data_IF_906766801976
#
_entry.id   IF_906766801976
#
_cell.length_a   1.000
_cell.length_b   1.000
_cell.length_c   1.000
_cell.angle_alpha   90.00
_cell.angle_beta   90.00
_cell.angle_gamma   90.00
#
_symmetry.space_group_name_H-M   'P 1'
#
loop_
_entity.id
_entity.type
_entity.pdbx_description
1 polymer ?
#
# COMPACT_ATOMS: atom_id res chain seq x y z
N UNK A 1 -4.29 -2.54 13.86
CA UNK A 1 -5.32 -2.31 13.16
C UNK A 1 -4.49 -1.81 11.63
N UNK A 2 -5.16 -2.73 10.57
CA UNK A 2 -5.07 -2.47 9.39
C UNK A 2 -4.70 -1.32 8.72
N UNK A 3 -4.08 -0.56 8.28
CA UNK A 3 -3.59 0.86 7.88
C UNK A 3 -4.31 1.09 6.12
N UNK A 4 -4.66 0.30 5.62
CA UNK A 4 -5.09 -0.04 4.57
C UNK A 4 -6.47 0.08 3.80
N UNK A 5 -7.79 0.03 4.60
CA UNK A 5 -9.03 -0.62 4.11
C UNK A 5 -9.41 0.74 4.20
N UNK A 6 -9.01 1.86 4.15
CA UNK A 6 -9.67 3.42 4.45
C UNK A 6 -9.07 4.15 3.06
N UNK A 7 -9.24 5.05 2.49
CA UNK A 7 -8.85 5.99 1.66
C UNK A 7 -8.34 6.73 2.25
N UNK A 8 -6.92 7.62 1.74
CA UNK A 8 -5.52 8.26 2.02
C UNK A 8 -6.37 9.61 1.64
N UNK A 9 -6.55 10.52 2.35
CA UNK A 9 -7.22 11.48 1.51
C UNK A 9 -6.01 13.17 1.79
N UNK A 10 -5.30 13.80 1.07
CA UNK A 10 -4.18 14.39 1.19
C UNK A 10 -4.81 15.97 1.45
N UNK A 11 -4.35 16.77 1.84
CA UNK A 11 -5.11 18.02 1.72
C UNK A 11 -3.76 19.29 1.48
N UNK A 12 -3.23 19.56 0.04
CA UNK A 12 -2.42 20.52 -0.17
C UNK A 12 -2.84 22.30 -0.67
N UNK A 13 -1.57 22.82 -0.54
CA UNK A 13 -2.13 23.99 -1.04
C UNK A 13 -1.23 24.88 -0.41
N UNK A 14 -1.29 26.29 -0.49
CA UNK A 14 -0.51 27.11 0.09
C UNK A 14 -0.27 27.47 1.78
N UNK A 15 0.43 28.11 2.14
CA UNK A 15 0.17 28.92 3.95
C UNK A 15 -0.73 29.22 3.55
N UNK A 16 -1.77 29.41 4.94
CA UNK A 16 -2.55 30.59 4.98
C UNK A 16 -4.07 30.09 4.27
N UNK A 17 -4.08 29.12 3.18
CA UNK A 17 -5.05 29.16 2.62
C UNK A 17 -6.20 28.17 2.88
N UNK A 18 -6.58 27.98 4.65
CA UNK A 18 -7.14 27.21 5.18
C UNK A 18 -7.34 25.83 4.82
N UNK A 19 -6.22 24.82 5.10
CA UNK A 19 -6.37 23.34 4.64
C UNK A 19 -6.88 22.99 6.36
N UNK A 20 -6.21 23.44 7.38
CA UNK A 20 -6.65 22.82 8.73
C UNK A 20 -7.46 22.69 9.03
N UNK A 21 -8.81 24.78 8.63
CA UNK A 21 -10.12 24.53 8.90
C UNK A 21 -10.93 23.94 7.79
N UNK A 22 -10.57 23.79 6.64
CA UNK A 22 -11.47 22.52 5.61
C UNK A 22 -11.63 21.41 6.34
N UNK A 23 -10.37 20.71 6.92
CA UNK A 23 -9.85 19.34 7.72
C UNK A 23 -11.02 19.85 8.54
N UNK A 24 -10.77 20.81 9.99
CA UNK A 24 -11.95 20.63 10.87
C UNK A 24 -13.66 21.00 10.26
N UNK A 25 -13.50 21.42 8.85
CA UNK A 25 -14.74 21.46 8.99
C UNK A 25 -15.75 20.30 8.75
N UNK A 26 -14.62 19.22 8.03
CA UNK A 26 -14.89 18.38 7.36
C UNK A 26 -15.27 17.25 8.54
N UNK A 27 -14.56 16.87 9.36
CA UNK A 27 -14.69 16.08 10.29
C UNK A 27 -15.69 16.76 11.49
N UNK A 28 -16.27 17.79 11.56
CA UNK A 28 -17.15 18.29 12.34
C UNK A 28 -16.63 18.81 13.77
N UNK A 29 -14.89 18.54 14.37
CA UNK A 29 -14.31 18.77 15.30
C UNK A 29 -13.27 19.54 14.91
N UNK A 30 -12.69 20.11 15.81
CA UNK A 30 -11.37 20.66 15.85
C UNK A 30 -10.26 20.32 16.24
N UNK A 31 -9.83 18.79 15.47
CA UNK A 31 -8.72 18.26 15.16
C UNK A 31 -7.42 19.02 14.83
N UNK A 32 -7.46 19.42 13.63
CA UNK A 32 -6.48 20.32 13.23
C UNK A 32 -5.71 21.57 13.91
N UNK A 33 -4.82 21.95 13.93
CA UNK A 33 -4.56 23.24 14.89
C UNK A 33 -4.30 24.22 13.35
N UNK A 34 -5.14 25.24 13.80
CA UNK A 34 -5.52 26.44 13.20
C UNK A 34 -4.68 27.69 14.34
N UNK A 35 -3.49 28.17 13.01
CA UNK A 35 -3.07 29.07 13.86
C UNK A 35 -2.57 30.16 12.78
N UNK A 36 -2.41 31.64 13.35
CA UNK A 36 -2.51 32.74 11.96
C UNK A 36 -1.09 32.79 12.21
N UNK A 37 0.25 32.01 12.71
CA UNK A 37 1.37 32.14 12.30
C UNK A 37 2.03 31.12 11.41
N UNK A 38 2.51 31.35 10.51
CA UNK A 38 3.03 30.85 9.39
C UNK A 38 4.00 29.45 9.77
N UNK A 39 3.72 28.28 9.17
CA UNK A 39 4.49 27.45 9.98
C UNK A 39 4.52 26.30 10.95
N UNK A 40 2.65 26.39 11.16
CA UNK A 40 2.43 25.35 12.14
C UNK A 40 2.38 24.20 12.05
N UNK A 41 2.09 23.57 10.68
CA UNK A 41 2.68 22.07 10.76
C UNK A 41 3.64 21.98 9.81
N UNK A 42 4.35 21.31 10.48
CA UNK A 42 6.21 20.97 10.01
C UNK A 42 6.32 19.66 9.62
N UNK A 43 5.45 18.63 9.96
CA UNK A 43 5.36 17.33 9.37
C UNK A 43 3.65 16.82 8.94
N UNK A 44 3.14 16.43 7.90
CA UNK A 44 2.33 15.66 7.55
C UNK A 44 1.47 15.21 8.55
N UNK A 45 0.46 14.86 8.76
CA UNK A 45 -0.40 14.88 10.22
C UNK A 45 -1.49 14.03 9.57
N UNK A 46 -1.62 12.43 9.70
CA UNK A 46 -2.70 11.70 9.56
C UNK A 46 -3.44 11.84 10.81
N UNK A 47 -4.54 11.72 10.24
CA UNK A 47 -5.86 10.91 11.25
C UNK A 47 -6.62 10.22 10.32
N UNK A 48 -7.30 9.38 11.33
CA UNK A 48 -8.11 8.58 10.94
C UNK A 48 -9.24 8.92 11.14
N UNK A 49 -10.67 8.74 10.27
CA UNK A 49 -11.83 9.75 10.61
C UNK A 49 -13.23 9.54 9.77
N UNK A 50 -14.45 9.51 10.71
CA UNK A 50 -15.22 9.51 9.28
C UNK A 50 -15.84 10.52 8.53
N UNK A 51 -15.80 10.61 7.35
CA UNK A 51 -16.47 11.65 7.09
C UNK A 51 -18.25 11.20 6.28
N UNK A 52 -19.20 11.84 6.76
CA UNK A 52 -20.49 11.74 6.64
C UNK A 52 -21.23 11.75 5.45
N UNK A 53 -21.28 10.78 4.39
CA UNK A 53 -21.28 10.29 3.17
C UNK A 53 -20.12 9.72 2.26
N UNK A 54 -19.56 9.69 2.64
CA UNK A 54 -17.72 8.82 2.38
C UNK A 54 -17.54 7.69 3.09
N UNK A 55 -17.64 8.22 4.67
CA UNK A 55 -17.27 6.71 5.33
C UNK A 55 -15.77 7.32 5.69
N UNK A 56 -15.26 5.97 6.54
CA UNK A 56 -14.45 6.08 7.47
C UNK A 56 -12.94 6.11 6.21
N UNK A 57 -11.86 7.55 6.43
CA UNK A 57 -10.64 7.70 5.59
C UNK A 57 -9.66 7.82 6.56
N UNK A 58 -8.61 7.99 5.92
CA UNK A 58 -7.44 8.82 6.51
C UNK A 58 -7.14 10.25 5.78
N UNK A 59 -7.24 11.36 6.49
CA UNK A 59 -6.91 12.91 6.55
C UNK A 59 -5.22 12.64 6.77
N UNK A 60 -4.83 13.62 5.51
CA UNK A 60 -3.44 13.87 6.05
C UNK A 60 -2.90 15.62 6.02
N UNK A 61 -2.75 16.41 6.35
CA UNK A 61 -3.18 17.54 6.86
C UNK A 61 -1.48 17.56 6.42
N UNK A 62 -0.85 19.01 5.55
CA UNK A 62 0.47 18.55 4.72
C UNK A 62 0.93 20.29 4.83
N UNK A 63 1.89 20.33 4.91
CA UNK A 63 2.88 21.58 5.47
C UNK A 63 2.03 22.39 3.62
N UNK A 64 2.57 23.97 3.95
CA UNK A 64 2.45 24.94 2.81
C UNK A 64 3.33 24.23 1.57
N UNK A 65 2.80 24.39 0.03
CA UNK A 65 3.66 24.15 -0.92
C UNK A 65 4.57 25.33 -1.42
N UNK A 66 4.51 26.36 -1.02
CA UNK A 66 5.18 27.68 -0.98
C UNK A 66 6.09 28.15 0.30
N UNK A 67 6.73 27.33 0.81
CA UNK A 67 7.89 27.32 1.87
C UNK A 67 8.75 27.62 1.43
N UNK A 68 9.26 28.71 1.65
CA UNK A 68 10.72 28.97 1.23
C UNK A 68 11.76 28.78 2.45
N UNK A 69 13.21 28.62 1.78
CA UNK A 69 14.66 28.44 2.78
C UNK A 69 14.75 26.99 3.02
N UNK A 70 15.29 26.62 3.91
CA UNK A 70 16.16 25.08 3.90
C UNK A 70 15.24 24.41 4.44
N UNK A 71 14.80 24.82 5.41
CA UNK A 71 13.44 23.85 6.48
C UNK A 71 12.43 23.84 5.29
N UNK A 72 12.14 25.01 4.78
CA UNK A 72 11.02 25.30 3.82
C UNK A 72 11.00 24.30 2.86
N UNK A 73 11.74 24.17 2.82
CA UNK A 73 12.26 23.29 1.11
C UNK A 73 12.22 21.51 1.69
N UNK A 74 12.63 21.28 2.79
CA UNK A 74 12.59 20.00 3.94
C UNK A 74 10.73 19.78 3.89
N UNK A 75 10.01 20.39 4.02
CA UNK A 75 8.34 20.76 4.58
C UNK A 75 8.24 20.49 3.24
N UNK A 76 8.11 21.25 1.82
CA UNK A 76 7.76 20.98 0.82
C UNK A 76 8.16 19.25 0.09
N UNK A 77 9.52 18.85 0.44
CA UNK A 77 9.40 17.68 -0.07
C UNK A 77 8.93 16.64 0.67
N UNK A 78 8.48 16.65 1.99
CA UNK A 78 7.61 15.70 2.72
C UNK A 78 6.88 16.10 2.72
N UNK A 79 5.90 17.14 1.96
CA UNK A 79 4.50 17.39 1.53
C UNK A 79 4.46 16.51 0.23
N UNK A 80 5.58 16.40 -1.12
CA UNK A 80 5.47 15.87 -2.25
C UNK A 80 5.63 14.04 -1.95
N UNK A 81 6.27 13.67 -0.89
CA UNK A 81 5.95 12.41 -0.29
C UNK A 81 4.89 12.14 -0.42
N UNK A 82 3.57 12.71 0.37
CA UNK A 82 2.62 12.36 0.65
C UNK A 82 1.66 11.70 -0.61
N UNK A 83 1.95 12.43 -2.00
CA UNK A 83 1.61 11.98 -2.83
C UNK A 83 1.80 10.40 -2.98
N UNK A 84 2.75 10.03 -2.98
CA UNK A 84 3.15 8.40 -2.88
C UNK A 84 1.93 7.29 -1.98
N UNK A 85 1.57 7.95 -1.51
CA UNK A 85 0.68 7.49 -0.35
C UNK A 85 -0.80 7.59 -0.01
N UNK A 86 -1.25 8.29 -1.13
CA UNK A 86 -2.74 9.03 -0.97
C UNK A 86 -3.57 8.30 -2.22
N UNK A 87 -4.75 8.39 -1.84
CA UNK A 87 -5.76 7.99 -3.07
C UNK A 87 -6.11 9.18 -3.79
N UNK A 88 -6.56 9.94 -3.16
CA UNK A 88 -7.10 11.69 -3.60
C UNK A 88 -6.76 12.74 -2.76
N UNK A 89 -6.59 13.64 -3.71
CA UNK A 89 -5.63 15.10 -3.45
C UNK A 89 -6.89 15.82 -3.41
N UNK A 90 -7.09 17.08 -2.14
CA UNK A 90 -7.80 18.69 -2.46
C UNK A 90 -6.65 19.38 -2.69
N UNK A 91 -6.46 20.19 -3.60
CA UNK A 91 -5.78 20.99 -3.61
C UNK A 91 -6.89 22.43 -3.27
N UNK A 92 -6.27 23.28 -2.56
CA UNK A 92 -6.99 24.34 -1.42
C UNK A 92 -6.02 25.64 -2.53
N UNK A 93 -6.53 26.61 -2.79
CA UNK A 93 -5.89 27.53 -3.49
C UNK A 93 -7.04 28.89 -2.43
N UNK A 94 -6.60 29.78 -2.67
CA UNK A 94 -7.10 31.49 -2.20
C UNK A 94 -7.12 32.32 -2.64
N UNK A 95 -7.61 33.37 -2.85
CA UNK A 95 -7.09 35.06 -3.27
C UNK A 95 -6.75 34.68 -5.39
N UNK A 96 -7.45 33.78 -5.76
CA UNK A 96 -7.44 33.45 -7.18
C UNK A 96 -5.48 33.18 -7.79
N UNK A 97 -5.21 33.12 -7.06
CA UNK A 97 -4.04 32.31 -6.66
C UNK A 97 -3.68 31.09 -7.11
N UNK A 98 -3.21 31.03 -8.57
CA UNK A 98 -2.75 29.68 -9.24
C UNK A 98 -1.49 29.80 -9.82
N UNK A 99 -0.21 29.50 -9.71
CA UNK A 99 1.09 29.74 -9.85
C UNK A 99 2.08 28.53 -10.17
N UNK A 100 3.63 28.98 -9.87
CA UNK A 100 4.53 27.84 -10.08
C UNK A 100 4.12 26.45 -9.64
N UNK A 101 3.81 26.73 -7.56
CA UNK A 101 3.72 25.99 -6.80
C UNK A 101 2.77 25.06 -7.23
N UNK A 102 1.37 25.67 -7.57
CA UNK A 102 0.30 24.19 -7.74
C UNK A 102 0.59 23.71 -9.21
N UNK A 103 1.04 24.51 -10.04
CA UNK A 103 1.21 23.81 -11.27
C UNK A 103 2.94 22.42 -10.88
N UNK A 104 3.65 22.72 -10.21
CA UNK A 104 4.57 21.61 -9.74
C UNK A 104 3.68 20.37 -8.92
N UNK A 105 3.34 20.72 -8.50
CA UNK A 105 1.85 19.88 -7.40
C UNK A 105 1.20 19.17 -8.37
N UNK A 106 0.58 19.67 -9.44
CA UNK A 106 -0.36 18.95 -10.41
C UNK A 106 0.26 18.50 -11.17
N UNK A 107 1.76 18.39 -11.69
CA UNK A 107 2.45 17.90 -12.52
C UNK A 107 3.10 16.27 -11.90
N UNK A 108 2.92 16.58 -10.36
CA UNK A 108 3.15 15.27 -9.48
C UNK A 108 2.20 14.32 -9.53
N UNK A 109 0.97 15.24 -9.12
CA UNK A 109 -0.10 14.25 -9.07
C UNK A 109 -0.66 13.78 -10.15
N UNK A 110 -0.19 14.27 -11.63
CA UNK A 110 -0.90 13.45 -12.80
C UNK A 110 0.43 12.57 -13.03
N UNK A 111 1.58 12.54 -12.60
CA UNK A 111 2.87 12.02 -12.92
C UNK A 111 2.46 10.74 -12.11
N UNK A 112 2.05 10.40 -10.90
CA UNK A 112 1.91 9.58 -9.78
C UNK A 112 0.33 8.93 -10.28
N UNK A 113 -0.37 9.14 -10.82
CA UNK A 113 -1.83 9.12 -11.25
C UNK A 113 -2.63 9.33 -9.74
N UNK A 114 -2.48 10.31 -9.67
CA UNK A 114 -3.36 10.93 -7.96
C UNK A 114 -4.57 11.31 -8.64
N UNK A 115 -6.02 11.12 -8.23
CA UNK A 115 -7.23 12.15 -8.47
C UNK A 115 -7.22 13.07 -8.24
N UNK A 116 -7.34 14.13 -8.00
CA UNK A 116 -7.72 15.24 -7.18
C UNK A 116 -8.68 15.74 -7.58
N UNK A 117 -9.14 17.18 -6.88
CA UNK A 117 -10.09 18.33 -7.44
C UNK A 117 -9.61 19.48 -6.60
N UNK A 118 -10.33 20.89 -6.75
CA UNK A 118 -9.59 21.71 -6.31
C UNK A 118 -10.92 22.74 -5.56
N UNK A 119 -10.59 23.37 -4.65
CA UNK A 119 -10.98 23.71 -3.95
C UNK A 119 -10.60 25.54 -3.76
N UNK A 120 -11.62 26.56 -4.11
CA UNK A 120 -11.12 27.74 -3.80
C UNK A 120 -11.82 27.60 -2.90
N UNK A 121 -11.22 28.10 -1.46
CA UNK A 121 -11.20 28.68 -0.41
C UNK A 121 -11.59 30.45 -0.28
N UNK A 122 -11.99 30.30 1.12
CA UNK A 122 -12.32 31.79 1.65
C UNK A 122 -13.33 32.59 0.28
N UNK A 123 -13.91 32.16 0.23
CA UNK A 123 -15.48 32.75 -0.91
C UNK A 123 -15.70 34.51 -0.52
N UNK A 124 -15.89 34.09 1.18
CA UNK A 124 -16.30 35.38 1.28
C UNK A 124 -15.27 36.53 1.37
N UNK A 125 -13.97 36.34 1.24
CA UNK A 125 -13.17 37.61 1.26
C UNK A 125 -13.19 38.09 0.00
N UNK A 126 -12.64 36.98 -1.40
CA UNK A 126 -12.67 37.01 -2.43
C UNK A 126 -13.17 36.12 -3.17
N UNK A 127 -14.31 36.14 -4.03
CA UNK A 127 -14.91 35.29 -4.81
C UNK A 127 -13.91 34.55 -6.35
N UNK A 128 -14.49 33.22 -6.40
CA UNK A 128 -13.87 32.83 -7.57
C UNK A 128 -13.85 33.59 -9.02
N UNK A 129 -12.72 34.44 -9.66
CA UNK A 129 -12.75 34.48 -11.20
C UNK A 129 -13.41 33.77 -11.99
N UNK A 130 -13.56 33.89 -12.73
CA UNK A 130 -14.35 33.16 -13.97
C UNK A 130 -13.09 32.87 -14.64
N UNK A 131 -12.12 33.74 -15.06
CA UNK A 131 -11.01 33.72 -15.92
C UNK A 131 -9.82 32.84 -15.30
N UNK A 132 -9.94 33.06 -14.17
CA UNK A 132 -9.19 31.95 -13.19
C UNK A 132 -9.55 30.37 -13.41
N UNK A 133 -10.92 30.49 -12.86
CA UNK A 133 -11.81 29.03 -12.71
C UNK A 133 -11.51 28.48 -14.25
N UNK A 134 -11.39 29.00 -15.41
CA UNK A 134 -11.23 28.42 -16.95
C UNK A 134 -9.72 28.20 -17.25
N UNK A 135 -8.94 28.89 -16.48
CA UNK A 135 -7.13 28.66 -16.37
C UNK A 135 -7.24 27.00 -15.68
N UNK A 136 -7.54 27.23 -14.33
CA UNK A 136 -7.63 25.96 -13.43
C UNK A 136 -8.25 24.78 -14.14
N UNK A 137 -9.65 24.75 -14.47
CA UNK A 137 -10.73 23.55 -15.24
C UNK A 137 -9.41 23.11 -16.61
N UNK A 138 -9.33 24.01 -17.42
CA UNK A 138 -8.69 23.90 -18.98
C UNK A 138 -7.39 23.12 -18.14
N UNK A 139 -6.51 23.33 -17.20
CA UNK A 139 -4.78 23.05 -16.69
C UNK A 139 -5.10 21.82 -16.26
N UNK A 140 -6.35 21.59 -15.20
CA UNK A 140 -6.60 20.16 -14.46
C UNK A 140 -7.10 18.98 -14.90
N UNK A 141 -8.20 19.80 -15.97
CA UNK A 141 -10.07 19.12 -16.21
C UNK A 141 -10.38 18.37 -14.92
N UNK A 142 -10.54 19.36 -14.32
CA UNK A 142 -10.98 19.01 -12.84
C UNK A 142 -12.16 19.93 -12.43
N UNK A 143 -13.43 20.18 -11.78
CA UNK A 143 -13.97 21.23 -11.67
C UNK A 143 -13.40 21.64 -10.17
N UNK A 144 -13.29 22.89 -9.97
CA UNK A 144 -12.98 23.98 -9.12
C UNK A 144 -14.65 24.27 -8.59
N UNK A 145 -14.25 23.89 -6.79
CA UNK A 145 -15.32 24.33 -6.03
C UNK A 145 -15.16 25.41 -5.31
N UNK A 146 -16.03 27.02 -5.34
CA UNK A 146 -16.08 28.14 -4.92
C UNK A 146 -16.39 27.31 -3.41
N UNK A 147 -15.72 27.92 -2.35
CA UNK A 147 -16.01 27.67 -1.17
C UNK A 147 -15.41 28.64 0.57
N UNK A 148 -16.11 28.48 1.42
CA UNK A 148 -16.04 29.09 2.28
C UNK A 148 -16.24 28.53 3.54
N UNK A 149 -15.50 28.27 4.17
CA UNK A 149 -15.41 27.43 5.36
C UNK A 149 -15.77 28.31 6.53
N UNK A 150 -15.55 29.84 6.80
CA UNK A 150 -16.28 30.47 7.62
C UNK A 150 -17.98 31.03 7.59
N UNK A 151 -18.52 31.16 6.23
CA UNK A 151 -19.84 31.22 5.55
C UNK A 151 -20.82 29.76 6.25
N UNK A 152 -20.42 28.37 6.78
CA UNK A 152 -20.87 27.52 7.04
C UNK A 152 -21.24 26.88 5.40
N UNK A 153 -20.52 27.63 4.66
CA UNK A 153 -21.24 27.00 3.50
C UNK A 153 -22.08 25.43 3.49
N UNK A 154 -22.84 25.00 2.99
CA UNK A 154 -23.46 23.96 2.91
C UNK A 154 -22.18 22.87 2.24
N UNK A 155 -21.49 21.52 2.86
CA UNK A 155 -20.70 20.90 2.77
C UNK A 155 -20.79 19.98 1.79
N UNK A 156 -22.15 19.37 1.44
CA UNK A 156 -23.01 18.26 0.08
C UNK A 156 -21.84 18.49 -0.86
N UNK A 157 -21.82 19.54 -1.42
CA UNK A 157 -21.30 19.84 -2.97
C UNK A 157 -19.78 19.47 -2.76
N UNK A 158 -18.85 19.60 -1.65
CA UNK A 158 -17.48 19.40 -1.32
C UNK A 158 -17.45 18.04 -1.14
N UNK A 159 -18.06 17.39 0.10
CA UNK A 159 -18.66 15.96 0.05
C UNK A 159 -18.87 15.15 -1.72
N UNK A 160 -19.49 15.39 -1.79
CA UNK A 160 -20.10 14.81 -3.66
C UNK A 160 -18.81 14.89 -4.46
N UNK A 161 -18.08 16.00 -4.32
CA UNK A 161 -17.17 15.48 -5.33
C UNK A 161 -15.91 14.96 -4.92
N UNK A 162 -15.73 15.12 -3.44
CA UNK A 162 -14.35 14.34 -2.82
C UNK A 162 -15.53 12.62 -2.87
N UNK A 163 -16.38 12.19 -2.97
CA UNK A 163 -17.20 10.88 -2.94
C UNK A 163 -16.40 10.22 -4.77
N UNK A 164 -17.04 11.25 -5.86
CA UNK A 164 -16.53 11.14 -7.08
C UNK A 164 -15.13 10.89 -7.35
N UNK A 165 -14.20 11.54 -6.78
CA UNK A 165 -12.75 11.38 -7.39
C UNK A 165 -12.10 10.60 -6.19
N UNK A 166 -12.72 10.22 -5.22
CA UNK A 166 -11.86 8.96 -4.47
C UNK A 166 -12.11 7.78 -5.16
N UNK A 167 -10.95 6.99 -6.08
CA UNK A 167 -11.32 5.96 -7.05
C UNK A 167 -11.86 4.70 -6.05
N UNK A 168 -13.08 4.17 -6.44
CA UNK A 168 -13.52 2.55 -6.21
C UNK A 168 -12.86 1.85 -5.52
N UNK A 169 -11.46 1.67 -6.03
CA UNK A 169 -10.54 0.67 -5.68
C UNK A 169 -9.95 1.00 -3.94
N UNK A 170 -10.10 2.27 -3.79
CA UNK A 170 -9.59 2.60 -2.22
C UNK A 170 -10.60 2.24 -1.26
N UNK A 171 -12.01 1.86 -1.46
CA UNK A 171 -13.47 1.21 -0.66
C UNK A 171 -13.63 0.47 -1.16
N UNK A 172 -12.71 -0.70 -1.94
CA UNK A 172 -12.66 -2.39 -2.19
C UNK A 172 -12.09 -2.86 -0.88
N UNK A 173 -12.77 -3.55 -0.26
CA UNK A 173 -12.38 -4.62 0.85
C UNK A 173 -12.39 -5.52 0.08
N UNK A 174 -11.23 -5.23 -0.51
CA UNK A 174 -9.96 -6.86 -1.24
C UNK A 174 -10.07 -7.49 0.00
N UNK A 175 -10.79 -8.82 0.38
CA UNK A 175 -10.50 -10.04 0.51
C UNK A 175 -9.53 -10.69 0.13
N UNK A 176 -8.60 -10.89 0.95
CA UNK A 176 -7.56 -12.25 0.97
C UNK A 176 -7.47 -13.33 0.42
N UNK A 177 -8.90 -13.76 0.69
CA UNK A 177 -9.61 -15.28 0.30
C UNK A 177 -10.47 -15.61 -0.49
N UNK A 178 -11.61 -14.66 -0.29
CA UNK A 178 -12.69 -14.40 -0.54
C UNK A 178 -13.02 -14.69 -1.96
N UNK A 179 -11.66 -15.10 -2.89
CA UNK A 179 -12.24 -15.55 -4.25
C UNK A 179 -11.76 -17.02 -4.20
N UNK A 180 -11.30 -17.61 -3.82
CA UNK A 180 -10.66 -19.05 -3.52
C UNK A 180 -11.27 -19.77 -2.28
N UNK A 181 -12.36 -19.18 -1.64
CA UNK A 181 -13.17 -20.22 -0.49
C UNK A 181 -14.37 -19.67 -0.49
N UNK A 182 -15.36 -20.45 -0.08
CA UNK A 182 -16.83 -20.51 0.02
C UNK A 182 -17.27 -20.45 1.40
N UNK A 183 -18.15 -19.62 1.99
CA UNK A 183 -18.61 -19.79 3.37
C UNK A 183 -18.99 -21.46 3.74
N UNK A 184 -18.97 -21.45 4.99
CA UNK A 184 -18.80 -22.69 5.46
C UNK A 184 -17.67 -23.69 5.79
N UNK A 185 -16.72 -23.39 4.60
CA UNK A 185 -15.55 -24.14 4.59
C UNK A 185 -14.80 -23.81 5.44
N UNK A 186 -13.78 -24.83 5.87
CA UNK A 186 -12.80 -25.42 7.11
C UNK A 186 -11.26 -24.34 5.95
N UNK A 187 -10.84 -23.56 7.07
CA UNK A 187 -9.51 -22.87 6.38
C UNK A 187 -8.55 -23.02 7.08
N UNK A 188 -7.72 -23.95 6.83
CA UNK A 188 -5.98 -23.80 7.54
C UNK A 188 -4.96 -22.78 8.12
N UNK A 189 -4.63 -22.41 8.77
CA UNK A 189 -3.90 -21.29 9.14
C UNK A 189 -2.47 -21.99 9.66
N UNK A 190 -1.38 -22.09 8.81
CA UNK A 190 -0.38 -22.39 9.99
C UNK A 190 0.49 -21.56 10.37
N UNK A 191 1.20 -21.20 11.21
CA UNK A 191 1.24 -20.32 11.98
C UNK A 191 2.12 -20.44 13.04
N UNK A 192 3.69 -20.56 12.66
CA UNK A 192 4.74 -20.96 13.39
C UNK A 192 4.65 -19.67 14.70
N UNK A 193 5.35 -20.26 16.03
CA UNK A 193 5.34 -19.17 16.57
C UNK A 193 7.20 -19.25 16.78
N UNK A 194 7.81 -18.29 16.55
CA UNK A 194 9.10 -18.14 16.62
C UNK A 194 9.64 -17.05 16.99
N UNK A 195 10.87 -16.59 17.15
CA UNK A 195 11.51 -15.49 17.68
C UNK A 195 11.17 -14.03 16.71
N UNK A 196 10.86 -14.47 15.14
CA UNK A 196 10.47 -12.98 14.93
C UNK A 196 8.69 -12.56 15.22
N UNK A 197 8.21 -13.13 15.51
CA UNK A 197 6.62 -13.28 16.07
C UNK A 197 6.83 -11.94 17.61
N UNK A 198 6.08 -11.39 17.78
CA UNK A 198 6.48 -10.18 18.90
C UNK A 198 5.60 -11.43 19.89
N UNK A 199 6.26 -11.21 21.13
CA UNK A 199 5.72 -12.19 22.05
C UNK A 199 4.33 -11.98 22.47
N UNK A 200 3.44 -12.91 22.63
CA UNK A 200 1.98 -12.80 23.01
C UNK A 200 0.89 -12.60 22.09
N UNK A 201 1.44 -12.03 20.76
CA UNK A 201 0.72 -12.02 19.49
C UNK A 201 0.96 -12.82 18.45
N UNK A 202 0.22 -12.72 17.26
CA UNK A 202 0.02 -13.28 16.26
C UNK A 202 0.91 -12.27 14.71
N UNK A 203 1.50 -12.28 14.23
CA UNK A 203 1.85 -11.31 12.94
C UNK A 203 0.70 -10.79 12.30
N UNK A 204 0.99 -9.49 11.91
CA UNK A 204 0.07 -9.06 10.95
C UNK A 204 -0.61 -9.79 10.11
N UNK A 205 0.08 -10.47 8.96
CA UNK A 205 -0.61 -11.23 7.44
C UNK A 205 -1.19 -12.45 8.33
N UNK A 206 -1.10 -12.86 9.54
CA UNK A 206 -2.02 -13.68 10.34
C UNK A 206 -3.25 -13.34 10.54
N UNK A 207 -3.26 -12.42 11.62
CA UNK A 207 -3.77 -11.56 12.29
C UNK A 207 -5.47 -11.44 11.20
N UNK A 208 -4.86 -10.58 9.86
CA UNK A 208 -5.37 -10.04 8.91
C UNK A 208 -6.28 -11.65 7.51
N UNK A 209 -5.28 -12.35 8.39
CA UNK A 209 -5.73 -13.44 7.40
C UNK A 209 -7.10 -14.40 8.30
N UNK A 210 -6.97 -14.40 9.72
CA UNK A 210 -8.29 -14.93 10.92
C UNK A 210 -9.20 -14.34 10.09
N UNK A 211 -9.26 -12.70 10.33
CA UNK A 211 -10.18 -12.07 10.04
C UNK A 211 -10.84 -12.24 8.72
N UNK A 212 -10.18 -12.56 7.89
CA UNK A 212 -10.81 -12.79 6.31
C UNK A 212 -11.36 -13.59 6.47
N UNK A 213 -11.27 -14.69 7.05
CA UNK A 213 -11.72 -15.86 6.93
C UNK A 213 -13.34 -16.16 7.62
N UNK A 214 -13.22 -15.27 8.45
CA UNK A 214 -14.18 -14.93 9.28
C UNK A 214 -15.56 -13.81 8.43
N UNK A 215 -15.05 -12.96 8.05
CA UNK A 215 -15.27 -12.16 7.21
C UNK A 215 -16.14 -12.91 5.55
N UNK A 216 -15.86 -13.98 5.39
CA UNK A 216 -15.84 -14.47 4.35
C UNK A 216 -17.18 -16.11 4.85
N UNK A 217 -17.52 -15.82 6.26
CA UNK A 217 -18.43 -16.67 6.36
C UNK A 217 -17.96 -18.16 7.22
N UNK A 218 -16.34 -18.53 6.59
CA UNK A 218 -15.40 -20.02 6.66
C UNK A 218 -14.97 -20.21 8.57
N UNK A 219 -14.76 -21.17 8.52
CA UNK A 219 -14.12 -22.27 9.30
C UNK A 219 -12.97 -21.66 9.89
N UNK A 220 -12.25 -20.85 10.67
CA UNK A 220 -10.81 -21.01 10.77
C UNK A 220 -10.53 -21.86 12.09
N UNK A 221 -9.62 -22.58 11.11
CA UNK A 221 -8.38 -23.02 12.37
C UNK A 221 -6.93 -22.91 12.22
N UNK A 222 -6.53 -22.45 13.59
CA UNK A 222 -5.01 -21.74 13.84
C UNK A 222 -4.66 -22.71 14.34
N UNK A 223 -3.27 -23.42 13.86
CA UNK A 223 -2.50 -24.24 14.48
C UNK A 223 -0.97 -23.99 14.23
N UNK A 224 -0.26 -24.47 14.52
CA UNK A 224 1.61 -24.97 14.46
C UNK A 224 2.05 -25.75 13.51
N UNK A 225 3.07 -25.63 13.04
CA UNK A 225 3.43 -26.84 11.41
C UNK A 225 3.10 -27.78 12.31
N UNK A 226 3.86 -28.11 13.73
CA UNK A 226 4.05 -29.75 14.08
C UNK A 226 2.48 -29.96 14.49
N UNK A 227 1.60 -29.64 14.53
CA UNK A 227 -0.29 -29.85 14.63
C UNK A 227 -0.13 -30.28 13.55
N UNK A 228 0.17 -30.12 12.58
CA UNK A 228 -0.63 -29.86 11.00
C UNK A 228 -1.03 -31.81 10.64
N UNK A 229 0.33 -32.33 10.83
CA UNK A 229 0.37 -33.83 10.38
C UNK A 229 -0.99 -34.44 11.11
N UNK A 230 -1.39 -34.21 12.52
CA UNK A 230 -2.46 -35.02 13.75
C UNK A 230 -3.83 -33.96 12.69
N UNK A 231 -3.70 -32.61 12.75
CA UNK A 231 -5.26 -32.14 11.90
C UNK A 231 -5.42 -32.86 10.42
N UNK A 232 -4.44 -33.70 9.72
CA UNK A 232 -5.26 -34.27 8.60
C UNK A 232 -5.11 -35.57 8.67
N UNK A 233 -5.07 -36.02 9.39
CA UNK A 233 -5.31 -37.35 10.12
C UNK A 233 -6.21 -37.24 10.59
N UNK A 234 -6.75 -36.79 11.37
CA UNK A 234 -8.07 -36.91 12.82
C UNK A 234 -9.42 -36.24 11.78
N UNK A 235 -8.97 -34.63 11.86
CA UNK A 235 -10.21 -33.67 11.11
C UNK A 235 -10.62 -33.62 9.70
N UNK A 236 -11.90 -33.17 9.47
CA UNK A 236 -12.30 -33.28 8.09
C UNK A 236 -11.07 -31.94 7.41
N UNK A 237 -11.17 -32.67 5.72
CA UNK A 237 -10.24 -31.94 5.17
C UNK A 237 -10.34 -30.49 4.43
N UNK A 238 -9.86 -29.95 4.96
CA UNK A 238 -10.11 -28.47 4.35
C UNK A 238 -9.77 -27.82 3.35
N UNK A 239 -10.86 -26.85 2.79
CA UNK A 239 -10.53 -26.18 1.66
C UNK A 239 -9.65 -25.81 1.28
N UNK A 240 -8.60 -25.17 2.13
CA UNK A 240 -7.43 -24.48 1.90
C UNK A 240 -6.66 -24.39 3.01
N UNK A 241 -5.36 -24.40 2.89
CA UNK A 241 -4.42 -24.35 3.86
C UNK A 241 -3.09 -23.40 3.54
N UNK A 242 -3.24 -22.21 4.49
CA UNK A 242 -2.02 -20.97 4.28
C UNK A 242 -1.01 -21.08 5.05
N UNK A 243 -0.18 -21.30 5.00
CA UNK A 243 1.12 -21.33 5.61
C UNK A 243 1.97 -20.09 5.69
N UNK A 244 2.76 -19.99 6.73
CA UNK A 244 4.02 -19.04 6.34
C UNK A 244 5.18 -19.37 5.57
N UNK A 245 5.93 -18.31 4.94
CA UNK A 245 6.92 -19.04 3.62
C UNK A 245 7.92 -19.78 4.28
N UNK A 246 8.35 -19.30 5.35
CA UNK A 246 9.25 -19.96 6.22
C UNK A 246 9.36 -21.75 6.48
N UNK A 247 8.23 -22.24 6.85
CA UNK A 247 7.95 -24.04 6.86
C UNK A 247 7.54 -24.11 5.70
N UNK A 248 7.28 -23.57 4.73
CA UNK A 248 6.68 -24.22 3.20
C UNK A 248 7.55 -25.55 2.79
N UNK A 249 8.27 -25.97 2.79
CA UNK A 249 9.72 -26.74 2.82
C UNK A 249 9.01 -28.10 3.72
N UNK A 250 8.25 -27.87 4.67
CA UNK A 250 8.13 -28.63 6.02
C UNK A 250 6.85 -29.25 5.70
N UNK A 251 5.71 -27.96 5.28
CA UNK A 251 4.41 -28.27 5.38
C UNK A 251 4.00 -29.12 3.55
N UNK A 252 4.95 -28.32 2.73
CA UNK A 252 4.34 -29.07 1.49
C UNK A 252 4.14 -30.62 1.30
N UNK A 253 5.98 -31.00 2.13
CA UNK A 253 5.74 -32.35 2.07
C UNK A 253 4.50 -33.68 2.83
N UNK A 254 3.60 -32.38 3.85
CA UNK A 254 2.84 -33.06 4.57
C UNK A 254 1.38 -33.23 4.09
N UNK A 255 1.18 -31.62 3.39
CA UNK A 255 -0.02 -31.48 3.19
C UNK A 255 -0.26 -32.31 1.40
N UNK A 256 -1.82 -33.68 1.63
CA UNK A 256 -1.77 -33.98 0.37
C UNK A 256 -1.52 -33.03 -1.33
N UNK A 257 -1.87 -33.21 -1.94
CA UNK A 257 -1.63 -32.46 -3.45
C UNK A 257 -2.88 -32.17 -3.71
N UNK A 258 -4.27 -33.37 -3.65
CA UNK A 258 -5.34 -32.52 -3.40
C UNK A 258 -5.76 -31.26 -2.64
N UNK A 259 -5.39 -30.97 -1.21
CA UNK A 259 -5.92 -29.85 -0.48
C UNK A 259 -5.03 -28.87 -1.26
N UNK A 260 -5.46 -27.43 -1.65
CA UNK A 260 -4.83 -25.95 -1.84
C UNK A 260 -4.34 -26.00 -1.05
N UNK A 261 -2.85 -25.15 -1.30
CA UNK A 261 -1.92 -24.97 -0.41
C UNK A 261 -1.15 -23.84 -0.68
N UNK A 262 -1.11 -22.44 0.05
CA UNK A 262 -0.78 -21.12 -0.54
C UNK A 262 0.11 -20.26 1.14
N UNK A 263 0.72 -19.48 1.13
CA UNK A 263 1.21 -19.10 2.02
C UNK A 263 0.87 -17.04 1.97
N UNK A 264 0.66 -17.03 3.62
CA UNK A 264 0.59 -15.62 4.15
C UNK A 264 1.43 -14.58 2.84
N UNK A 265 2.40 -14.79 2.51
CA UNK A 265 3.13 -13.73 1.90
C UNK A 265 2.61 -13.38 0.46
N UNK A 266 2.22 -14.37 -0.11
CA UNK A 266 1.68 -14.86 -1.42
C UNK A 266 0.14 -14.07 -1.33
N UNK A 267 -0.49 -14.55 -0.77
CA UNK A 267 -2.12 -14.10 -0.36
C UNK A 267 -2.04 -12.41 -0.11
N UNK A 268 -0.75 -12.11 0.91
CA UNK A 268 -0.84 -10.48 0.83
C UNK A 268 -0.17 -9.84 -0.37
N UNK A 269 0.85 -10.66 -1.28
CA UNK A 269 1.27 -10.14 -2.34
C UNK A 269 0.19 -9.99 -3.84
N UNK A 270 -1.19 -10.85 -3.69
CA UNK A 270 -2.35 -10.53 -4.29
C UNK A 270 -3.04 -8.98 -3.70
N UNK A 271 -3.17 -9.02 -2.42
CA UNK A 271 -3.86 -8.52 -1.67
C UNK A 271 -3.29 -6.47 -1.76
N UNK A 272 -2.05 -5.85 -1.89
CA UNK A 272 -1.49 -5.31 -2.08
C UNK A 272 -0.62 -5.04 -3.47
N UNK A 273 0.04 -6.07 -3.23
CA UNK A 273 1.12 -5.95 -5.35
C UNK A 273 0.54 -5.86 -6.18
N UNK A 274 1.19 -6.15 -7.30
CA UNK A 274 1.30 -6.26 -8.74
C UNK A 274 1.29 -7.82 -9.19
N UNK A 275 0.27 -8.74 -8.80
CA UNK A 275 0.07 -9.92 -8.43
C UNK A 275 0.37 -10.95 -9.96
N UNK A 276 0.34 -10.11 -11.05
CA UNK A 276 0.05 -10.47 -12.40
C UNK A 276 2.04 -10.38 -12.61
N UNK A 277 2.26 -9.08 -12.61
CA UNK A 277 3.92 -8.98 -12.56
C UNK A 277 4.64 -9.70 -11.84
N UNK A 278 4.36 -10.15 -10.46
CA UNK A 278 5.33 -10.99 -9.57
C UNK A 278 5.16 -12.25 -10.25
N UNK A 279 4.31 -13.00 -10.79
CA UNK A 279 3.92 -14.20 -11.67
C UNK A 279 4.78 -14.04 -12.60
N UNK A 280 4.36 -13.37 -13.60
CA UNK A 280 5.56 -13.24 -14.93
C UNK A 280 6.68 -13.02 -14.38
N UNK A 281 7.13 -12.35 -13.72
CA UNK A 281 8.79 -12.80 -13.01
C UNK A 281 9.42 -13.54 -12.48
N UNK A 282 8.58 -14.19 -11.45
CA UNK A 282 9.02 -15.57 -10.53
C UNK A 282 9.95 -16.52 -11.21
N UNK A 283 9.54 -16.83 -12.77
CA UNK A 283 10.17 -17.96 -13.32
C UNK A 283 11.70 -17.14 -13.97
N UNK A 284 11.67 -15.93 -14.08
CA UNK A 284 12.68 -15.11 -14.39
C UNK A 284 14.57 -15.63 -13.51
N UNK A 285 13.88 -15.86 -12.18
CA UNK A 285 15.17 -16.65 -11.31
C UNK A 285 15.91 -17.69 -11.80
N UNK A 286 15.69 -18.44 -12.31
CA UNK A 286 16.30 -19.16 -13.16
C UNK A 286 17.07 -19.29 -14.07
N UNK A 287 16.97 -17.94 -14.82
CA UNK A 287 17.66 -16.74 -16.42
C UNK A 287 18.59 -16.23 -15.60
N UNK A 288 18.76 -15.42 -14.21
CA UNK A 288 19.85 -15.41 -13.73
C UNK A 288 21.13 -16.00 -13.91
N UNK A 289 22.24 -14.79 -14.13
CA UNK A 289 23.52 -15.36 -14.28
C UNK A 289 24.57 -14.45 -13.68
N UNK A 290 26.21 -14.77 -13.62
CA UNK A 290 27.30 -14.77 -13.10
C UNK A 290 27.21 -13.09 -12.83
N UNK A 291 26.97 -12.60 -11.89
CA UNK A 291 28.25 -10.94 -11.85
C UNK A 291 26.33 -9.85 -11.84
N UNK A 292 24.53 -10.92 -11.67
CA UNK A 292 23.68 -10.36 -11.63
C UNK A 292 23.90 -9.51 -10.35
N UNK A 293 23.11 -8.43 -10.05
CA UNK A 293 22.23 -7.76 -9.00
C UNK A 293 21.61 -8.52 -8.83
N UNK A 294 20.65 -8.50 -7.97
CA UNK A 294 19.36 -8.77 -7.41
C UNK A 294 19.30 -7.74 -6.18
N UNK A 295 17.82 -6.59 -6.56
CA UNK A 295 17.46 -6.45 -5.22
C UNK A 295 16.32 -6.45 -4.28
N UNK A 296 16.80 -6.97 -3.42
CA UNK A 296 15.70 -7.03 -1.75
C UNK A 296 15.02 -6.02 -1.75
N UNK A 297 13.49 -5.96 -1.64
CA UNK A 297 12.69 -4.68 -1.20
C UNK A 297 12.02 -5.12 -0.04
N UNK A 298 12.59 -4.74 0.92
CA UNK A 298 11.69 -4.95 2.51
C UNK A 298 10.59 -3.76 2.44
N UNK A 299 9.76 -3.75 3.44
CA UNK A 299 8.70 -2.91 3.40
C UNK A 299 8.57 -2.65 5.37
N UNK A 300 9.44 -3.04 6.37
CA UNK A 300 9.70 -2.73 7.21
C UNK A 300 11.22 -2.36 7.53
N UNK A 301 11.45 -2.16 8.79
CA UNK A 301 12.96 -0.90 9.48
C UNK A 301 12.89 -2.65 10.58
N UNK A 302 12.91 -3.29 10.45
CA UNK A 302 13.23 -4.61 11.75
C UNK A 302 14.34 -4.60 11.62
N UNK A 303 15.23 -4.70 12.98
CA UNK A 303 16.69 -5.45 13.17
C UNK A 303 16.84 -6.58 12.37
N UNK A 304 17.36 -6.96 11.52
CA UNK A 304 18.20 -8.11 10.60
C UNK A 304 18.29 -8.28 11.81
N UNK A 305 17.55 -10.41 12.30
CA UNK A 305 18.16 -11.51 12.90
C UNK A 305 18.85 -12.35 12.17
N UNK A 306 19.58 -13.30 12.49
CA UNK A 306 20.21 -14.49 11.81
C UNK A 306 19.23 -15.68 11.05
N UNK A 307 18.03 -15.21 11.21
CA UNK A 307 17.20 -15.86 10.27
C UNK A 307 16.20 -15.26 9.49
N UNK A 308 16.53 -13.74 9.34
CA UNK A 308 15.87 -13.16 8.55
C UNK A 308 15.40 -13.69 7.05
N UNK A 309 14.47 -13.63 6.93
CA UNK A 309 13.82 -13.99 5.45
C UNK A 309 14.53 -13.60 4.41
N UNK A 310 14.68 -12.28 4.07
CA UNK A 310 15.32 -11.17 3.22
C UNK A 310 16.93 -10.82 2.69
N UNK A 311 17.42 -10.90 4.02
CA UNK A 311 18.63 -10.62 3.97
C UNK A 311 19.85 -11.91 4.01
N UNK A 312 19.07 -13.13 4.56
CA UNK A 312 19.87 -14.29 4.82
C UNK A 312 19.19 -15.74 4.41
N UNK A 313 17.98 -16.27 4.35
CA UNK A 313 17.61 -17.31 3.57
C UNK A 313 17.50 -17.10 2.46
N UNK A 314 16.70 -15.86 1.89
CA UNK A 314 16.51 -15.62 0.43
C UNK A 314 17.71 -15.88 -0.50
N UNK A 315 18.45 -14.71 0.10
CA UNK A 315 19.80 -15.06 -0.49
C UNK A 315 20.83 -16.60 -0.62
N UNK A 316 20.98 -16.90 0.58
CA UNK A 316 21.31 -18.60 0.38
C UNK A 316 20.40 -19.35 -0.42
N UNK A 317 19.49 -19.17 -0.65
CA UNK A 317 18.58 -20.09 -1.49
C UNK A 317 18.78 -19.96 -3.03
N UNK A 318 18.75 -18.69 -3.39
CA UNK A 318 19.20 -18.20 -4.75
C UNK A 318 20.32 -18.44 -5.39
N UNK A 319 21.06 -18.44 -4.25
CA UNK A 319 23.00 -18.66 -4.79
C UNK A 319 22.99 -20.30 -5.43
N UNK A 320 22.37 -21.19 -4.04
CA UNK A 320 22.04 -22.78 -4.29
C UNK A 320 21.42 -23.02 -5.45
N UNK A 321 19.88 -22.18 -5.72
CA UNK A 321 19.18 -22.75 -7.14
C UNK A 321 20.39 -22.51 -8.06
N UNK A 322 20.52 -21.11 -8.50
CA UNK A 322 21.06 -20.76 -9.56
C UNK A 322 22.45 -21.61 -9.63
N UNK A 323 22.77 -21.79 -8.64
CA UNK A 323 24.49 -22.24 -8.66
C UNK A 323 25.03 -21.26 -9.25
N UNK A 324 25.05 -19.85 -9.25
CA UNK A 324 26.05 -18.35 -10.02
C UNK A 324 26.11 -17.87 -8.97
N UNK A 325 27.06 -16.71 -9.38
CA UNK A 325 27.61 -15.62 -8.05
C UNK A 325 26.57 -14.38 -8.96
N UNK A 326 26.01 -14.28 -7.55
CA UNK A 326 24.91 -13.35 -7.49
C UNK A 326 25.19 -12.16 -6.47
N UNK A 327 25.34 -10.90 -6.28
CA UNK A 327 25.35 -9.82 -6.23
C UNK A 327 23.78 -9.52 -5.51
N UNK A 328 23.58 -9.17 -4.32
CA UNK A 328 22.69 -8.45 -3.59
C UNK A 328 22.78 -7.42 -3.03
N UNK A 329 21.34 -6.16 -2.96
CA UNK A 329 21.25 -5.05 -2.50
C UNK A 329 20.14 -4.94 -2.14
N UNK A 330 20.01 -4.43 -0.67
CA UNK A 330 18.61 -4.08 -0.01
C UNK A 330 17.93 -2.65 0.04
N UNK A 331 17.07 -2.80 0.04
CA UNK A 331 16.09 -1.56 0.39
C UNK A 331 15.39 -1.47 1.21
N UNK A 332 15.10 -0.72 2.53
CA UNK A 332 14.46 -0.71 3.61
C UNK A 332 13.76 0.25 3.43
N UNK A 333 12.06 0.07 4.06
CA UNK A 333 10.97 0.64 3.93
C UNK A 333 11.15 1.17 2.68
N UNK A 334 10.69 2.63 3.03
CA UNK A 334 10.65 3.70 1.74
C UNK A 334 11.89 4.71 0.97
N UNK A 335 12.62 4.21 1.14
CA UNK A 335 13.70 4.74 0.81
C UNK A 335 14.06 4.44 -1.04
N UNK A 336 14.42 5.75 -1.33
CA UNK A 336 14.37 6.11 -2.77
C UNK A 336 15.13 4.78 -3.40
N UNK A 337 15.10 3.79 -4.69
CA UNK A 337 15.52 3.54 -5.19
C UNK A 337 16.18 4.40 -6.66
N UNK A 338 17.71 4.13 -6.54
CA UNK A 338 18.58 4.98 -7.69
C UNK A 338 18.66 3.91 -8.51
N UNK A 339 19.05 4.16 -9.62
CA UNK A 339 19.64 3.66 -10.84
C UNK A 339 18.57 1.83 -11.19
N UNK A 340 17.28 2.19 -10.76
CA UNK A 340 16.49 0.51 -11.07
C UNK A 340 17.21 -0.08 -12.15
N UNK A 341 17.67 0.06 -13.44
CA UNK A 341 18.33 -0.31 -14.59
C UNK A 341 19.82 -1.38 -14.77
N UNK A 342 19.99 -1.40 -12.95
CA UNK A 342 21.31 -2.16 -12.65
C UNK A 342 21.19 -3.01 -12.26
N UNK A 343 19.80 -3.92 -11.84
CA UNK A 343 19.23 -4.74 -11.16
C UNK A 343 18.80 -6.03 -12.07
N UNK A 344 18.90 -7.19 -12.38
CA UNK A 344 18.78 -7.92 -13.48
C UNK A 344 16.98 -8.21 -12.97
N UNK A 345 16.95 -8.19 -11.58
CA UNK A 345 15.96 -9.00 -10.81
C UNK A 345 15.54 -7.94 -9.47
N UNK A 346 14.26 -7.22 -9.57
CA UNK A 346 14.07 -6.83 -7.76
C UNK A 346 12.94 -8.08 -7.11
N UNK A 347 12.80 -8.33 -6.09
CA UNK A 347 11.92 -9.57 -4.67
C UNK A 347 12.01 -9.04 -3.79
N UNK A 348 10.16 -8.25 -3.94
CA UNK A 348 9.48 -7.16 -2.97
C UNK A 348 8.91 -8.36 -1.78
N UNK A 349 9.35 -7.88 -0.37
CA UNK A 349 8.44 -8.50 0.79
C UNK A 349 6.82 -8.67 0.45
N UNK A 350 6.31 -9.40 1.49
CA UNK A 350 4.74 -9.20 1.43
C UNK A 350 4.16 -8.22 1.69
N UNK A 351 4.80 -6.49 2.15
CA UNK A 351 4.63 -5.45 2.19
C UNK A 351 3.39 -5.23 3.11
N UNK A 352 3.85 -5.76 4.37
CA UNK A 352 2.38 -5.59 5.57
C UNK A 352 2.65 -4.48 6.24
N UNK A 353 3.42 -3.43 6.23
CA UNK A 353 3.75 -2.58 6.49
C UNK A 353 3.82 -1.41 5.76
N UNK A 354 3.75 -1.71 4.37
CA UNK A 354 3.09 -0.61 3.27
C UNK A 354 1.78 -0.88 2.85
N UNK A 355 1.42 0.59 2.45
CA UNK A 355 0.25 0.77 1.37
C UNK A 355 0.36 -0.01 0.13
N UNK A 356 -1.12 -0.20 -0.29
CA UNK A 356 -1.14 -0.53 -1.85
C UNK A 356 -0.44 0.14 -2.56
N UNK A 357 -1.03 1.45 -2.59
CA UNK A 357 -0.28 2.36 -3.62
C UNK A 357 1.02 2.48 -3.49
N UNK A 358 1.98 2.74 -2.36
CA UNK A 358 3.69 2.71 -2.36
C UNK A 358 4.05 1.63 -2.55
N UNK A 359 3.64 0.13 -3.05
CA UNK A 359 3.84 -0.89 -2.97
C UNK A 359 3.99 -0.84 -4.74
N UNK A 360 2.45 -0.36 -5.59
CA UNK A 360 2.79 -0.50 -6.88
C UNK A 360 3.27 0.06 -7.34
N UNK A 361 3.54 1.49 -6.22
CA UNK A 361 4.89 2.79 -7.04
C UNK A 361 6.28 2.35 -7.34
N UNK A 362 6.20 1.13 -6.32
CA UNK A 362 7.60 0.89 -6.06
C UNK A 362 7.62 -0.52 -7.24
N UNK A 363 6.87 -1.31 -7.80
CA UNK A 363 6.72 -2.25 -8.56
C UNK A 363 6.70 -1.31 -10.14
N UNK A 364 5.80 -0.26 -10.26
CA UNK A 364 6.15 0.03 -11.16
C UNK A 364 7.17 0.82 -12.04
N UNK A 365 8.05 1.16 -10.89
CA UNK A 365 9.55 1.42 -11.00
C UNK A 365 10.85 0.75 -11.84
N UNK A 366 10.36 -0.59 -11.76
CA UNK A 366 10.71 -1.74 -12.72
C UNK A 366 10.23 -2.53 -13.71
N UNK A 367 8.60 -3.30 -13.82
CA UNK A 367 7.69 -3.11 -14.51
C UNK A 367 7.89 -2.02 -15.94
N UNK A 368 8.13 -1.16 -16.11
CA UNK A 368 8.07 0.46 -16.59
C UNK A 368 9.49 -0.21 -17.45
N UNK A 369 10.55 -0.15 -17.06
CA UNK A 369 11.66 -0.51 -17.53
C UNK A 369 12.06 -2.23 -18.04
N UNK A 370 10.63 -2.92 -18.11
CA UNK A 370 11.10 -4.53 -18.19
C UNK A 370 12.10 -5.16 -17.71
N UNK A 371 12.10 -4.82 -16.02
CA UNK A 371 13.11 -5.28 -14.86
C UNK A 371 12.18 -6.41 -14.23
N UNK A 372 12.73 -7.64 -13.82
CA UNK A 372 11.29 -8.99 -13.94
C UNK A 372 11.38 -8.40 -12.16
N UNK A 373 10.57 -8.41 -11.70
CA UNK A 373 9.95 -8.13 -10.38
C UNK A 373 8.81 -9.46 -9.40
N UNK A 374 9.20 -10.08 -8.62
CA UNK A 374 8.97 -11.14 -7.52
C UNK A 374 8.40 -10.77 -6.40
N UNK A 375 8.14 -11.63 -5.73
CA UNK A 375 7.37 -11.92 -4.40
C UNK A 375 8.64 -12.71 -3.55
N UNK A 376 8.45 -12.69 -2.06
CA UNK A 376 9.22 -13.39 -1.50
C UNK A 376 8.95 -14.79 -1.52
N UNK A 377 7.45 -14.56 -0.90
CA UNK A 377 6.77 -16.22 -0.86
C UNK A 377 6.74 -16.97 -2.32
N UNK A 378 6.59 -16.05 -3.78
CA UNK A 378 6.72 -16.94 -4.76
C UNK A 378 8.24 -17.14 -5.19
N UNK A 379 8.81 -16.38 -5.04
CA UNK A 379 10.23 -16.45 -4.67
C UNK A 379 10.87 -18.16 -4.21
N UNK A 380 10.05 -18.21 -2.63
CA UNK A 380 10.71 -19.48 -2.20
C UNK A 380 9.44 -20.30 -2.73
N UNK A 381 8.93 -20.59 -3.02
CA UNK A 381 7.64 -21.74 -3.84
C UNK A 381 8.52 -22.10 -5.16
N UNK A 382 8.88 -20.97 -5.92
CA UNK A 382 9.84 -21.25 -7.06
C UNK A 382 11.13 -22.10 -6.99
N UNK A 383 11.64 -21.91 -5.92
CA UNK A 383 13.17 -22.61 -5.61
C UNK A 383 12.81 -23.68 -4.66
N UNK A 384 11.73 -23.95 -4.76
CA UNK A 384 11.19 -25.52 -3.84
C UNK A 384 10.40 -26.25 -4.67
N UNK A 385 10.10 -25.80 -6.10
CA UNK A 385 9.57 -26.35 -6.85
C UNK A 385 8.10 -26.76 -6.94
N UNK A 386 7.52 -25.82 -6.08
CA UNK A 386 5.61 -25.82 -5.68
C UNK A 386 5.22 -24.82 -6.02
N UNK A 387 6.11 -23.61 -6.86
CA UNK A 387 4.98 -22.52 -7.14
C UNK A 387 4.01 -22.79 -7.84
N UNK A 388 4.19 -24.01 -8.95
CA UNK A 388 2.54 -24.15 -9.42
C UNK A 388 1.39 -24.55 -9.03
N UNK A 389 1.82 -25.13 -7.71
CA UNK A 389 0.57 -25.79 -6.78
C UNK A 389 0.28 -24.53 -6.27
N UNK A 390 1.26 -23.61 -5.63
CA UNK A 390 0.45 -22.35 -4.39
C UNK A 390 -0.08 -21.51 -4.89
N UNK A 391 0.23 -21.52 -6.41
CA UNK A 391 -0.87 -20.76 -7.62
C UNK A 391 -1.83 -20.67 -8.07
N UNK A 392 -2.02 -22.36 -8.08
CA UNK A 392 -3.49 -23.34 -8.67
C UNK A 392 -4.89 -22.37 -7.76
N UNK A 393 -4.69 -22.21 -7.03
CA UNK A 393 -5.70 -21.49 -5.97
C UNK A 393 -6.25 -20.23 -6.42
N UNK A 394 -5.41 -19.38 -7.13
CA UNK A 394 -5.68 -18.28 -7.85
C UNK A 394 -5.76 -18.13 -8.91
N UNK A 395 -5.91 -19.41 -9.99
CA UNK A 395 -5.75 -19.52 -11.32
C UNK A 395 -7.53 -19.41 -11.41
N UNK A 396 -8.08 -18.48 -12.72
CA UNK A 396 -9.47 -18.17 -13.18
C UNK A 396 -9.79 -20.21 -13.03
N UNK A 397 -11.09 -19.87 -12.69
CA UNK A 397 -11.62 -21.03 -12.62
C UNK A 397 -12.18 -21.27 -14.22
N UNK A 398 -11.88 -21.81 -14.62
CA UNK A 398 -12.46 -21.86 -16.25
C UNK A 398 -13.74 -22.53 -16.51
#
# INVERSE_FOLDING_TARGET
MAKDLKPHIGIFGRRNCGKSSLINLLTGQQIAIVSDTAGTTTDPVKKSIEIFGVGPCVLIDTAGIDDVGELGQQRVDKTMKVLEEIDCAVLVITGNQFGEPEKQLLNRMKALAVPFFVVHNKADEEPLLAVVKAVIEKETQSKVLDFSVLRKDDISPLVEVLKQTIPESAYQKVSLLGSIIQPNEVVVLVCPVDSEAPEGRLILPQVMAIRDVLDNECICVVLKETHLQQYLETMPQPALIVTDSQVFSFVSKIVPPEIPLTSFSIVMARLRGDFDNYMKGTPRLSQLKDGDTVLLLESCTHHSTCEDIGRVKLPRMILKFTGKDIRFEYVAGLAPIEHPEKYAMAIQCGGCMSTRKQLLNRTNLFVNQGIPISNYGMALAYMNGIFEGVMAPFAPTL
#
